data_IF_471970553562
#
_entry.id   IF_471970553562
#
_cell.length_a   1.000
_cell.length_b   1.000
_cell.length_c   1.000
_cell.angle_alpha   90.00
_cell.angle_beta   90.00
_cell.angle_gamma   90.00
#
_symmetry.space_group_name_H-M   'P 1'
#
loop_
_entity.id
_entity.type
_entity.pdbx_description
1 polymer ?
#
# COMPACT_ATOMS: atom_id res chain seq x y z
N UNK A 1 -25.25 -23.73 -9.10
CA UNK A 1 -24.49 -22.70 -8.73
C UNK A 1 -23.18 -23.11 -9.10
N UNK A 2 -22.09 -22.94 -9.50
CA UNK A 2 -20.83 -23.64 -9.84
C UNK A 2 -19.42 -22.19 -9.47
N UNK A 3 -18.72 -22.57 -8.56
CA UNK A 3 -17.67 -21.72 -7.98
C UNK A 3 -16.30 -22.54 -8.81
N UNK A 4 -15.67 -21.78 -9.13
CA UNK A 4 -14.56 -22.01 -10.23
C UNK A 4 -13.15 -21.07 -9.40
N UNK A 5 -11.98 -21.53 -9.38
CA UNK A 5 -11.01 -21.78 -8.72
C UNK A 5 -9.57 -22.17 -9.55
N UNK A 6 -9.02 -21.04 -10.85
CA UNK A 6 -7.84 -20.99 -11.39
C UNK A 6 -9.19 -21.89 -12.70
N UNK A 7 -8.74 -23.43 -12.63
CA UNK A 7 -8.71 -24.42 -13.46
C UNK A 7 -9.68 -25.17 -12.86
N UNK A 8 -9.67 -25.40 -11.62
CA UNK A 8 -10.70 -26.16 -10.75
C UNK A 8 -12.10 -25.63 -10.48
N UNK A 9 -12.83 -26.69 -10.61
CA UNK A 9 -14.53 -26.11 -10.73
C UNK A 9 -14.99 -27.00 -9.82
N UNK A 10 -15.53 -26.41 -9.23
CA UNK A 10 -16.98 -27.17 -7.51
C UNK A 10 -17.58 -27.63 -8.68
N UNK A 11 -18.55 -29.24 -8.63
CA UNK A 11 -19.19 -29.92 -8.86
C UNK A 11 -20.73 -28.84 -8.21
N UNK A 12 -21.81 -28.85 -9.26
CA UNK A 12 -22.77 -27.92 -9.07
C UNK A 12 -23.40 -27.98 -8.04
N UNK A 13 -23.54 -26.59 -7.26
CA UNK A 13 -24.22 -27.06 -5.99
C UNK A 13 -23.54 -27.04 -4.73
N UNK A 14 -22.00 -27.26 -4.86
CA UNK A 14 -21.04 -27.93 -3.83
C UNK A 14 -20.95 -27.20 -2.68
N UNK A 15 -20.20 -25.93 -3.29
CA UNK A 15 -19.52 -24.47 -2.64
C UNK A 15 -20.49 -23.58 -2.14
N UNK A 16 -21.20 -23.52 -1.00
CA UNK A 16 -21.32 -21.73 -0.51
C UNK A 16 -19.80 -20.64 -0.07
N UNK A 17 -20.92 -19.81 -0.15
CA UNK A 17 -20.03 -19.10 -0.27
C UNK A 17 -20.79 -17.46 -0.06
N UNK A 18 -19.84 -17.05 0.93
CA UNK A 18 -20.43 -15.49 1.51
C UNK A 18 -18.87 -14.94 1.06
N UNK A 19 -19.01 -13.50 1.07
CA UNK A 19 -18.41 -12.37 0.39
C UNK A 19 -18.35 -11.18 1.32
N UNK A 20 -17.25 -11.05 1.82
CA UNK A 20 -17.04 -9.27 2.16
C UNK A 20 -16.18 -8.41 2.07
N UNK A 21 -16.27 -7.25 2.56
CA UNK A 21 -15.45 -6.16 1.67
C UNK A 21 -15.19 -5.33 2.88
N UNK A 22 -13.89 -5.20 3.25
CA UNK A 22 -13.10 -3.94 3.95
C UNK A 22 -12.47 -3.09 3.19
N UNK A 23 -12.40 -1.77 3.40
CA UNK A 23 -11.95 -1.02 3.26
C UNK A 23 -10.32 -0.89 3.21
N UNK A 24 -9.44 -0.15 2.13
CA UNK A 24 -8.53 -0.10 2.18
C UNK A 24 -8.23 1.41 2.47
N UNK A 25 -7.15 1.70 3.38
CA UNK A 25 -7.05 3.51 4.12
C UNK A 25 -5.83 3.66 4.28
N UNK A 26 -5.65 5.15 3.50
CA UNK A 26 -4.56 5.72 3.30
C UNK A 26 -4.01 6.19 4.53
N UNK A 27 -2.82 6.89 5.11
CA UNK A 27 -2.42 7.47 5.82
C UNK A 27 -3.55 8.92 6.45
N UNK A 28 -3.97 9.48 5.37
CA UNK A 28 -4.53 10.61 5.61
C UNK A 28 -6.49 10.58 5.84
N UNK A 29 -6.25 9.18 5.78
CA UNK A 29 -7.85 8.98 6.04
C UNK A 29 -8.58 8.39 4.43
N UNK A 30 -8.06 8.52 3.44
CA UNK A 30 -8.53 7.99 2.18
C UNK A 30 -8.91 6.64 1.67
N UNK A 31 -9.80 6.26 1.34
CA UNK A 31 -10.02 4.83 1.29
C UNK A 31 -9.65 4.60 -0.58
N UNK A 32 -8.39 4.19 -0.77
CA UNK A 32 -8.48 3.66 -2.27
C UNK A 32 -8.52 2.26 -2.88
N UNK A 33 -9.08 1.89 -1.95
CA UNK A 33 -9.29 0.05 -2.75
C UNK A 33 -10.60 -0.88 -1.44
N UNK A 34 -10.89 -1.79 -1.36
CA UNK A 34 -10.85 -3.07 -0.49
C UNK A 34 -10.56 -4.51 -0.68
N UNK A 35 -10.18 -4.60 0.70
CA UNK A 35 -9.79 -6.33 1.00
C UNK A 35 -11.41 -6.93 0.59
N UNK A 36 -11.14 -7.74 -0.13
CA UNK A 36 -12.34 -8.63 -0.35
C UNK A 36 -12.01 -10.29 -0.22
N UNK A 37 -13.02 -10.63 0.71
CA UNK A 37 -12.66 -11.72 1.73
C UNK A 37 -13.85 -12.79 0.87
N UNK A 38 -13.51 -13.73 0.41
CA UNK A 38 -14.26 -15.24 0.28
C UNK A 38 -14.34 -16.08 1.32
N UNK A 39 -15.26 -16.29 1.93
CA UNK A 39 -15.48 -17.51 2.96
C UNK A 39 -16.11 -18.79 1.91
N UNK A 40 -15.35 -19.89 1.91
CA UNK A 40 -15.88 -20.90 1.12
C UNK A 40 -16.26 -22.23 1.61
N UNK A 41 -17.54 -22.54 1.97
CA UNK A 41 -17.78 -23.70 2.70
C UNK A 41 -18.13 -25.15 2.00
N UNK A 42 -18.53 -26.30 1.86
CA UNK A 42 -18.94 -27.31 1.31
C UNK A 42 -18.42 -28.42 1.46
N UNK A 43 -19.45 -29.46 0.73
CA UNK A 43 -19.39 -30.47 1.16
C UNK A 43 -18.79 -31.57 0.01
N UNK A 44 -17.29 -32.14 -0.12
CA UNK A 44 -17.33 -33.10 -1.01
C UNK A 44 -17.71 -34.11 -1.11
N UNK A 45 -18.43 -35.13 -2.24
CA UNK A 45 -18.87 -36.15 -2.70
C UNK A 45 -18.59 -37.09 -3.22
N UNK A 46 -18.61 -38.58 -2.68
CA UNK A 46 -18.04 -39.62 -3.88
C UNK A 46 -18.57 -40.93 -3.77
N UNK A 47 -18.90 -41.32 -5.00
CA UNK A 47 -19.69 -42.39 -4.92
C UNK A 47 -18.90 -43.80 -4.21
N UNK A 48 -17.78 -43.87 -4.18
CA UNK A 48 -16.98 -44.65 -3.39
C UNK A 48 -15.37 -43.66 -2.70
N UNK A 49 -14.98 -44.66 -1.53
CA UNK A 49 -13.98 -43.73 -1.15
C UNK A 49 -12.67 -43.48 -2.14
N UNK A 50 -12.34 -44.06 -2.80
CA UNK A 50 -11.34 -43.85 -3.75
C UNK A 50 -11.55 -41.85 -4.93
N UNK A 51 -13.18 -42.24 -4.89
CA UNK A 51 -13.43 -41.26 -5.94
C UNK A 51 -13.66 -40.23 -4.65
N UNK A 52 -13.90 -39.89 -3.30
CA UNK A 52 -13.76 -38.80 -2.45
C UNK A 52 -11.72 -38.44 -2.29
N UNK A 53 -11.53 -39.56 -2.03
CA UNK A 53 -9.96 -38.91 -2.27
C UNK A 53 -9.91 -38.57 -3.61
N UNK A 54 -9.81 -38.90 -4.35
CA UNK A 54 -9.49 -38.13 -5.57
C UNK A 54 -10.47 -36.77 -5.64
N UNK A 55 -11.54 -36.10 -4.92
CA UNK A 55 -11.91 -34.88 -4.88
C UNK A 55 -11.13 -34.17 -3.88
N UNK A 56 -11.14 -34.84 -3.05
CA UNK A 56 -10.11 -34.26 -1.69
C UNK A 56 -8.95 -33.46 -2.27
N UNK A 57 -7.96 -34.73 -2.93
CA UNK A 57 -6.94 -34.19 -3.40
C UNK A 57 -6.64 -33.31 -4.74
N UNK A 58 -7.53 -33.30 -5.28
CA UNK A 58 -8.13 -32.30 -6.38
C UNK A 58 -8.19 -30.59 -5.47
N UNK A 59 -9.21 -30.62 -4.45
CA UNK A 59 -9.23 -29.49 -4.03
C UNK A 59 -7.96 -29.00 -3.17
N UNK A 60 -7.21 -29.94 -3.05
CA UNK A 60 -5.65 -29.12 -2.06
C UNK A 60 -4.89 -29.41 -2.75
N UNK A 61 -4.17 -29.67 -4.13
CA UNK A 61 -3.74 -29.27 -5.16
C UNK A 61 -4.57 -28.22 -5.78
N UNK A 62 -5.67 -27.55 -6.31
CA UNK A 62 -6.19 -26.78 -6.43
C UNK A 62 -6.04 -25.21 -5.80
N UNK A 63 -5.58 -25.30 -4.55
CA UNK A 63 -6.31 -24.03 -3.58
C UNK A 63 -4.63 -24.43 -2.84
N UNK A 64 -3.52 -24.88 -3.01
CA UNK A 64 -1.99 -24.85 -2.82
C UNK A 64 -1.71 -24.01 -4.11
N UNK A 65 -2.43 -23.38 -4.84
CA UNK A 65 -1.68 -22.04 -5.87
C UNK A 65 -2.33 -20.92 -5.31
N UNK A 66 -1.70 -19.84 -5.29
CA UNK A 66 -1.91 -18.39 -5.09
C UNK A 66 -1.89 -17.73 -6.17
N UNK A 67 -2.76 -17.08 -7.08
CA UNK A 67 -2.83 -15.90 -8.11
C UNK A 67 -3.88 -16.45 -9.34
N UNK A 68 -4.80 -17.30 -8.48
CA UNK A 68 -5.96 -17.89 -9.39
C UNK A 68 -6.95 -16.84 -9.41
N UNK A 69 -7.79 -16.97 -10.30
CA UNK A 69 -9.01 -16.11 -10.95
C UNK A 69 -10.37 -17.07 -10.00
N UNK A 70 -11.26 -16.37 -9.13
CA UNK A 70 -12.11 -17.06 -8.31
C UNK A 70 -13.47 -16.48 -9.01
N UNK A 71 -14.16 -17.67 -9.31
CA UNK A 71 -15.50 -17.03 -10.30
C UNK A 71 -16.40 -17.67 -9.87
N UNK A 72 -17.68 -17.46 -9.43
CA UNK A 72 -19.23 -17.57 -8.94
C UNK A 72 -20.21 -17.26 -10.13
N UNK A 73 -20.66 -18.54 -10.84
CA UNK A 73 -21.63 -18.16 -11.95
C UNK A 73 -22.91 -19.22 -11.46
N UNK A 74 -24.04 -18.79 -12.04
CA UNK A 74 -25.40 -19.53 -12.40
C UNK A 74 -25.67 -19.55 -13.75
N UNK A 75 -25.60 -21.08 -14.01
CA UNK A 75 -25.66 -21.47 -15.62
C UNK A 75 -24.44 -20.40 -16.32
N UNK A 76 -24.34 -19.92 -17.58
CA UNK A 76 -23.09 -18.72 -17.94
C UNK A 76 -22.93 -17.71 -17.28
N UNK A 77 -24.18 -17.11 -16.50
CA UNK A 77 -24.05 -15.52 -16.28
C UNK A 77 -23.11 -15.66 -14.48
N UNK A 78 -22.05 -14.65 -14.50
CA UNK A 78 -21.08 -14.71 -13.74
C UNK A 78 -21.99 -13.50 -12.70
N UNK A 79 -22.11 -14.35 -11.14
CA UNK A 79 -22.54 -13.18 -10.04
C UNK A 79 -21.81 -12.62 -9.54
N UNK A 80 -20.29 -13.03 -9.04
CA UNK A 80 -19.25 -12.58 -8.80
C UNK A 80 -17.86 -13.30 -9.10
N UNK A 81 -16.92 -12.28 -9.00
CA UNK A 81 -15.78 -12.75 -9.68
C UNK A 81 -14.55 -11.97 -8.75
N UNK A 82 -13.77 -12.77 -8.48
CA UNK A 82 -12.22 -12.08 -8.18
C UNK A 82 -11.29 -12.28 -8.91
N UNK A 83 -10.33 -11.73 -10.19
CA UNK A 83 -9.91 -11.80 -11.00
C UNK A 83 -8.36 -11.36 -10.29
N UNK A 84 -7.49 -11.90 -10.64
CA UNK A 84 -5.53 -11.95 -10.12
C UNK A 84 -5.45 -10.66 -10.40
N UNK A 85 -5.29 -10.60 -11.78
CA UNK A 85 -4.96 -9.28 -12.90
C UNK A 85 -5.88 -7.65 -12.16
N UNK A 86 -6.72 -7.90 -11.12
CA UNK A 86 -7.56 -6.99 -10.90
C UNK A 86 -6.97 -6.83 -9.30
N UNK A 87 -6.11 -7.17 -8.85
CA UNK A 87 -5.58 -6.91 -7.48
C UNK A 87 -4.37 -6.59 -7.14
N UNK A 88 -4.11 -6.55 -6.28
CA UNK A 88 -2.73 -5.21 -5.56
C UNK A 88 -1.69 -6.22 -5.52
N UNK A 89 -1.94 -7.66 -4.65
CA UNK A 89 -0.95 -8.16 -4.74
C UNK A 89 -1.24 -10.37 -5.16
N UNK A 90 -2.09 -10.15 -5.94
CA UNK A 90 -2.61 -11.25 -6.57
C UNK A 90 -4.13 -11.55 -6.00
N UNK A 91 -4.52 -12.36 -5.91
CA UNK A 91 -5.84 -13.56 -5.38
C UNK A 91 -4.85 -14.38 -4.10
N UNK A 92 -5.25 -14.48 -2.71
CA UNK A 92 -4.18 -15.44 -1.54
C UNK A 92 -5.59 -16.29 -1.05
N UNK A 93 -4.73 -17.47 -0.67
CA UNK A 93 -5.66 -18.30 -0.06
C UNK A 93 -5.44 -18.58 1.01
N UNK A 94 -5.83 -17.67 1.74
CA UNK A 94 -5.65 -17.58 3.42
C UNK A 94 -6.18 -18.50 4.06
N UNK A 95 -6.47 -19.28 3.89
CA UNK A 95 -6.88 -20.49 4.65
C UNK A 95 -7.31 -21.46 3.64
N UNK A 96 -5.93 -22.62 3.97
CA UNK A 96 -6.04 -24.09 2.71
C UNK A 96 -7.17 -24.84 3.29
N UNK A 97 -8.04 -25.26 2.21
CA UNK A 97 -8.98 -26.49 2.77
C UNK A 97 -8.82 -27.27 3.42
N UNK A 98 -9.19 -26.79 4.62
CA UNK A 98 -9.81 -27.55 6.20
C UNK A 98 -10.80 -28.53 6.05
N UNK A 99 -10.95 -29.68 7.01
CA UNK A 99 -11.89 -30.15 7.34
C UNK A 99 -12.21 -30.22 8.60
N UNK A 100 -13.21 -29.28 8.75
CA UNK A 100 -13.55 -29.12 10.21
C UNK A 100 -14.26 -30.13 11.49
N UNK A 101 -15.03 -31.32 10.25
CA UNK A 101 -16.13 -31.99 11.08
C UNK A 101 -15.19 -33.51 10.83
N UNK A 102 -15.91 -34.48 11.89
CA UNK A 102 -15.18 -35.21 11.63
C UNK A 102 -16.03 -36.56 12.58
N UNK A 103 -17.79 -36.26 12.41
CA UNK A 103 -18.86 -36.81 12.50
C UNK A 103 -19.87 -37.03 11.90
N UNK A 104 -20.65 -38.08 11.95
CA UNK A 104 -21.98 -38.37 10.97
C UNK A 104 -21.31 -39.05 9.64
N UNK A 105 -20.53 -40.10 9.65
CA UNK A 105 -20.11 -40.68 8.43
C UNK A 105 -19.41 -39.93 7.40
N UNK A 106 -18.52 -39.28 8.18
CA UNK A 106 -17.42 -38.22 7.18
C UNK A 106 -16.45 -39.03 6.75
N UNK A 107 -16.00 -39.12 5.43
CA UNK A 107 -15.00 -39.92 4.68
C UNK A 107 -15.26 -41.54 4.05
N UNK A 108 -16.79 -41.64 4.39
CA UNK A 108 -17.26 -42.81 3.50
C UNK A 108 -17.66 -42.44 2.45
N UNK A 109 -18.56 -41.11 2.08
CA UNK A 109 -19.36 -41.19 0.93
C UNK A 109 -19.57 -39.08 0.50
N UNK A 110 -19.30 -38.93 1.75
CA UNK A 110 -18.47 -36.92 1.71
C UNK A 110 -17.57 -36.47 2.63
N UNK A 111 -17.27 -35.03 2.76
CA UNK A 111 -16.27 -34.74 3.45
C UNK A 111 -16.47 -32.78 3.60
N UNK A 112 -16.80 -32.28 4.64
CA UNK A 112 -17.27 -30.90 5.19
C UNK A 112 -15.76 -30.25 4.63
N UNK A 113 -15.78 -29.63 3.98
CA UNK A 113 -14.62 -28.32 3.79
C UNK A 113 -15.07 -26.86 4.35
N UNK A 114 -13.85 -25.86 4.50
CA UNK A 114 -14.14 -24.83 4.74
C UNK A 114 -12.44 -24.01 4.02
N UNK A 115 -12.24 -23.19 3.17
CA UNK A 115 -11.41 -22.30 2.62
C UNK A 115 -11.50 -20.84 2.63
N UNK A 116 -11.14 -19.91 3.03
CA UNK A 116 -10.75 -18.67 2.96
C UNK A 116 -10.08 -18.12 1.68
N UNK A 117 -10.12 -17.28 0.78
CA UNK A 117 -9.52 -16.64 -0.30
C UNK A 117 -10.20 -14.97 -0.06
N UNK A 118 -9.02 -14.36 -0.21
CA UNK A 118 -8.79 -13.01 -0.35
C UNK A 118 -7.79 -12.46 -1.08
N UNK A 119 -8.44 -11.35 -1.76
CA UNK A 119 -7.64 -9.77 -2.64
C UNK A 119 -7.57 -8.34 -1.47
N UNK A 120 -6.63 -7.81 -2.22
CA UNK A 120 -6.58 -6.58 -2.19
C UNK A 120 -6.99 -5.91 -3.86
N UNK A 121 -8.56 -5.76 -3.60
CA UNK A 121 -8.63 -4.94 -4.68
C UNK A 121 -8.58 -3.54 -5.25
N UNK A 122 -8.02 -2.30 -5.86
CA UNK A 122 -7.98 -0.68 -5.94
C UNK A 122 -9.19 -0.79 -6.67
N UNK A 123 -9.65 0.64 -6.30
CA UNK A 123 -10.73 1.13 -7.00
C UNK A 123 -10.48 2.21 -8.34
N UNK A 124 -8.95 1.77 -8.79
CA UNK A 124 -8.35 2.48 -9.83
C UNK A 124 -7.62 1.50 -10.00
N UNK A 125 -7.66 1.08 -11.40
CA UNK A 125 -6.41 0.05 -12.05
C UNK A 125 -5.32 0.61 -12.10
N UNK A 126 -4.15 0.08 -11.58
CA UNK A 126 -2.69 1.25 -12.00
C UNK A 126 -2.49 0.49 -13.41
N UNK A 127 -2.11 0.92 -14.22
CA UNK A 127 -1.41 1.32 -15.82
C UNK A 127 -0.04 1.44 -15.72
N UNK A 128 0.98 0.47 -15.21
CA UNK A 128 2.34 0.77 -15.02
C UNK A 128 3.20 1.39 -16.06
N UNK A 129 2.63 1.02 -17.33
CA UNK A 129 2.77 1.04 -18.51
C UNK A 129 2.14 2.45 -19.19
N UNK A 130 1.52 3.05 -18.39
CA UNK A 130 0.67 4.37 -19.15
C UNK A 130 1.79 5.53 -19.21
N UNK A 131 2.26 6.02 -19.80
CA UNK A 131 2.93 7.54 -20.15
C UNK A 131 2.87 8.57 -19.01
N UNK A 132 1.28 8.79 -18.55
CA UNK A 132 0.53 9.42 -17.82
C UNK A 132 0.07 9.01 -16.35
N UNK A 133 1.07 8.35 -15.99
CA UNK A 133 0.96 7.45 -14.50
C UNK A 133 1.25 8.49 -13.78
N UNK A 134 0.12 8.18 -12.77
CA UNK A 134 0.25 9.00 -11.32
C UNK A 134 -0.37 8.60 -10.73
N UNK A 135 0.81 7.83 -9.41
CA UNK A 135 1.03 7.18 -8.56
C UNK A 135 0.01 7.69 -7.28
N UNK A 136 -0.95 6.98 -7.05
CA UNK A 136 -1.69 7.59 -5.76
C UNK A 136 -0.97 7.49 -4.76
N UNK A 137 -1.04 8.56 -3.91
CA UNK A 137 -0.31 9.51 -2.37
C UNK A 137 -0.86 8.21 -1.29
N UNK A 138 0.04 7.31 -0.72
CA UNK A 138 -0.35 6.77 0.71
C UNK A 138 0.47 7.59 2.19
N UNK A 139 0.89 8.26 1.57
CA UNK A 139 1.85 9.15 2.73
C UNK A 139 1.99 10.35 1.88
N UNK A 140 1.63 11.31 3.13
CA UNK A 140 2.68 13.00 2.92
C UNK A 140 2.57 13.25 3.98
N UNK A 141 4.18 13.44 3.82
CA UNK A 141 4.72 14.55 5.61
C UNK A 141 5.59 15.71 4.69
N UNK A 142 5.73 16.74 5.10
CA UNK A 142 6.55 17.94 4.82
C UNK A 142 6.89 18.73 6.31
N UNK A 143 8.12 18.97 6.19
CA UNK A 143 8.83 19.96 7.05
C UNK A 143 9.33 21.20 6.65
N UNK A 144 9.38 22.26 7.42
CA UNK A 144 9.88 23.60 6.53
C UNK A 144 11.20 24.13 8.25
N UNK A 145 11.77 23.78 8.41
CA UNK A 145 12.94 24.01 9.60
C UNK A 145 13.99 25.35 9.31
N UNK A 146 13.53 26.19 9.72
CA UNK A 146 14.05 28.01 9.67
C UNK A 146 15.27 28.26 10.47
N UNK A 147 16.29 28.38 10.54
CA UNK A 147 17.55 28.30 11.33
C UNK A 147 17.90 30.23 10.95
N UNK A 148 17.90 31.26 12.43
CA UNK A 148 18.06 32.06 11.94
C UNK A 148 17.16 33.43 12.13
N UNK A 149 17.03 34.65 12.45
CA UNK A 149 15.99 35.74 11.73
C UNK A 149 16.23 36.46 10.45
N UNK A 150 17.13 36.51 10.28
CA UNK A 150 18.28 37.77 9.89
C UNK A 150 18.47 38.90 10.05
N UNK A 151 18.25 38.85 11.86
CA UNK A 151 18.70 40.02 12.01
C UNK A 151 20.24 39.94 13.18
N UNK A 152 20.52 41.01 13.66
CA UNK A 152 21.64 41.04 14.34
C UNK A 152 22.33 39.85 14.85
N UNK A 153 23.56 39.51 14.66
CA UNK A 153 24.32 38.37 15.36
C UNK A 153 24.94 38.84 16.47
N UNK A 154 24.89 37.87 17.63
CA UNK A 154 25.07 38.44 18.78
C UNK A 154 25.83 37.37 19.58
N UNK A 155 27.14 37.25 20.23
CA UNK A 155 28.22 36.53 20.89
C UNK A 155 28.17 36.86 22.23
N UNK A 156 28.26 36.40 23.40
CA UNK A 156 29.05 36.49 24.70
C UNK A 156 30.39 36.30 24.95
N UNK A 157 31.20 37.43 25.28
CA UNK A 157 32.24 37.51 25.61
C UNK A 157 33.08 37.23 27.22
N UNK A 158 33.38 36.55 27.39
CA UNK A 158 33.60 35.90 28.42
C UNK A 158 34.58 37.01 29.42
N UNK A 159 34.36 37.36 30.63
CA UNK A 159 35.04 38.72 31.60
C UNK A 159 36.01 38.07 32.06
N UNK A 160 37.03 38.67 32.50
CA UNK A 160 37.95 38.01 33.46
C UNK A 160 37.47 37.68 34.81
N UNK A 161 36.11 38.35 35.60
CA UNK A 161 35.00 38.06 36.63
C UNK A 161 33.85 38.18 36.44
N UNK A 162 32.98 37.77 36.68
CA UNK A 162 31.05 37.95 36.70
C UNK A 162 30.74 37.90 35.44
N UNK A 163 29.88 38.08 35.43
CA UNK A 163 28.98 38.24 34.12
C UNK A 163 29.55 38.30 32.52
N UNK A 164 28.75 37.20 31.59
CA UNK A 164 29.52 37.84 30.07
C UNK A 164 28.95 39.26 29.60
N UNK A 165 29.23 39.24 28.66
CA UNK A 165 29.77 40.83 28.13
C UNK A 165 28.85 40.73 26.67
N UNK A 166 27.60 40.89 26.66
CA UNK A 166 27.14 40.40 25.10
C UNK A 166 27.12 41.69 23.87
N UNK A 167 27.80 41.05 23.27
CA UNK A 167 28.06 42.26 22.03
C UNK A 167 27.60 41.76 20.36
N UNK A 168 27.65 42.51 19.93
CA UNK A 168 26.76 42.51 18.30
C UNK A 168 27.91 42.15 17.54
N UNK A 169 28.14 40.89 16.15
CA UNK A 169 28.88 40.86 15.72
C UNK A 169 28.86 41.21 14.26
N UNK A 170 27.50 41.32 13.84
CA UNK A 170 26.91 42.05 12.87
C UNK A 170 25.42 42.09 12.31
N UNK A 171 25.44 43.37 11.82
CA UNK A 171 24.03 43.92 11.84
C UNK A 171 22.84 42.97 11.31
N UNK A 172 23.13 42.38 10.24
CA UNK A 172 22.25 41.52 9.55
C UNK A 172 22.83 40.27 9.65
N UNK A 173 22.30 38.79 9.56
CA UNK A 173 23.10 37.50 9.24
C UNK A 173 21.93 36.94 8.15
N UNK A 174 22.18 35.72 7.63
CA UNK A 174 21.55 34.93 6.70
C UNK A 174 20.64 34.11 7.65
N UNK A 175 19.61 33.63 7.66
CA UNK A 175 18.70 32.58 7.34
C UNK A 175 18.51 31.67 6.59
N UNK A 176 18.61 30.60 6.94
CA UNK A 176 19.01 28.83 6.39
C UNK A 176 17.66 28.47 6.60
N UNK A 177 16.99 28.02 5.75
CA UNK A 177 15.93 27.20 5.57
C UNK A 177 15.80 26.04 5.17
N UNK A 178 15.51 24.95 5.75
CA UNK A 178 15.23 23.69 5.07
C UNK A 178 14.15 22.81 5.33
N UNK A 179 13.48 22.68 3.68
CA UNK A 179 12.44 22.09 3.38
C UNK A 179 12.71 20.45 3.20
N UNK A 180 12.09 20.09 3.83
CA UNK A 180 12.24 18.31 4.15
C UNK A 180 10.86 17.59 3.58
N UNK A 181 10.53 16.12 3.08
CA UNK A 181 9.18 15.59 3.24
C UNK A 181 9.49 14.30 2.37
N UNK A 182 8.21 13.90 2.71
CA UNK A 182 8.60 12.35 1.88
C UNK A 182 7.03 12.03 1.62
N UNK A 183 7.16 11.20 0.61
CA UNK A 183 5.76 11.09 -0.16
C UNK A 183 5.83 9.48 -0.65
N UNK A 184 4.83 8.31 -0.45
CA UNK A 184 4.71 6.87 -0.72
C UNK A 184 3.87 7.25 -1.72
N UNK A 185 4.27 6.77 -2.74
CA UNK A 185 3.01 6.32 -3.65
C UNK A 185 2.85 4.66 -4.16
N UNK A 186 1.55 4.41 -4.39
CA UNK A 186 1.28 2.99 -4.65
C UNK A 186 1.56 3.04 -6.13
N UNK A 187 2.02 1.92 -6.85
CA UNK A 187 2.30 1.34 -7.87
C UNK A 187 3.69 2.53 -8.47
N UNK A 188 4.41 3.43 -8.16
CA UNK A 188 5.33 3.94 -8.55
C UNK A 188 5.74 4.95 -7.81
N UNK A 189 6.94 5.81 -8.06
CA UNK A 189 7.56 6.85 -7.37
C UNK A 189 7.22 8.12 -7.61
N UNK A 190 6.66 9.21 -6.54
CA UNK A 190 5.51 10.05 -6.93
C UNK A 190 6.80 11.77 -6.95
N UNK A 191 6.38 11.98 -7.87
CA UNK A 191 6.75 13.21 -8.07
C UNK A 191 7.39 14.30 -6.86
N UNK A 192 8.59 14.26 -6.12
CA UNK A 192 8.75 14.80 -4.93
C UNK A 192 8.13 16.46 -4.96
N UNK A 193 7.97 16.88 -4.20
CA UNK A 193 7.64 18.36 -4.18
C UNK A 193 8.41 19.41 -4.52
N UNK A 194 8.28 20.68 -5.26
CA UNK A 194 8.97 21.63 -5.78
C UNK A 194 9.63 22.22 -4.59
N UNK A 195 10.69 22.96 -4.71
CA UNK A 195 11.33 23.46 -3.54
C UNK A 195 10.41 25.18 -4.20
N UNK A 196 10.26 25.22 -2.47
CA UNK A 196 9.58 26.72 -2.09
C UNK A 196 9.79 27.85 -2.70
N UNK A 197 11.10 27.95 -2.54
CA UNK A 197 12.13 29.43 -3.53
C UNK A 197 13.25 28.58 -3.78
N UNK A 198 12.72 28.35 -5.02
CA UNK A 198 13.73 28.07 -6.15
C UNK A 198 14.90 29.31 -6.80
N UNK A 199 14.53 30.24 -6.58
CA UNK A 199 15.90 30.99 -6.77
C UNK A 199 16.54 31.84 -5.62
N UNK A 200 16.32 30.56 -3.94
CA UNK A 200 17.40 31.00 -3.20
C UNK A 200 17.77 29.89 -2.81
N UNK A 201 17.42 28.43 -3.72
CA UNK A 201 17.99 27.08 -3.11
C UNK A 201 19.36 26.79 -3.40
N UNK A 202 20.20 26.14 -2.17
CA UNK A 202 21.75 25.62 -2.73
C UNK A 202 21.60 24.23 -3.17
N UNK A 203 21.07 24.35 -4.76
CA UNK A 203 20.99 23.21 -5.56
C UNK A 203 22.33 22.21 -5.65
N UNK A 204 23.25 22.12 -5.22
CA UNK A 204 24.60 21.33 -4.74
C UNK A 204 24.17 21.04 -3.34
N UNK A 205 23.05 21.08 -2.53
CA UNK A 205 22.88 20.65 -1.18
C UNK A 205 21.45 19.82 -1.72
N UNK A 206 20.78 20.11 -2.48
CA UNK A 206 19.68 19.16 -2.93
C UNK A 206 19.54 17.66 -2.80
N UNK A 207 18.66 17.38 -1.91
CA UNK A 207 18.69 15.56 -1.71
C UNK A 207 17.53 15.47 -2.13
N UNK A 208 17.10 14.18 -3.26
CA UNK A 208 16.58 13.63 -3.91
C UNK A 208 16.45 11.94 -3.73
N UNK A 209 15.72 11.06 -2.75
CA UNK A 209 16.52 9.41 -2.50
C UNK A 209 15.40 8.66 -2.44
N UNK A 210 14.62 7.97 -3.26
CA UNK A 210 14.06 6.93 -3.74
C UNK A 210 14.53 5.72 -3.23
N UNK A 211 13.73 5.35 -1.62
CA UNK A 211 13.86 4.76 -1.34
C UNK A 211 13.52 3.40 -1.78
N UNK A 212 14.17 2.29 -1.07
CA UNK A 212 13.58 0.77 -1.67
C UNK A 212 12.48 0.43 -1.72
N UNK A 213 11.62 0.19 -3.08
CA UNK A 213 10.75 -0.66 -3.22
C UNK A 213 10.01 -1.34 -2.18
N UNK A 214 8.95 -1.30 -1.13
CA UNK A 214 8.53 -2.42 -0.30
C UNK A 214 7.18 -3.13 -1.01
N UNK A 215 7.97 -4.26 -0.94
CA UNK A 215 7.21 -5.68 -1.64
C UNK A 215 6.24 -5.99 -0.21
N UNK A 216 5.02 -6.40 -1.04
CA UNK A 216 3.46 -7.15 -0.13
C UNK A 216 3.42 -8.33 -1.44
N UNK A 217 3.78 -9.64 -0.70
CA UNK A 217 3.66 -10.93 -1.49
C UNK A 217 4.60 -11.10 -2.49
N UNK A 218 5.19 -10.52 -2.28
CA UNK A 218 6.97 -10.12 -3.45
C UNK A 218 6.59 -9.37 -4.78
N UNK A 219 5.39 -8.71 -4.81
CA UNK A 219 4.69 -7.83 -5.63
C UNK A 219 5.17 -6.43 -4.96
N UNK A 220 6.14 -5.51 -5.80
CA UNK A 220 6.38 -4.29 -5.24
C UNK A 220 5.22 -3.06 -5.61
N UNK A 221 4.82 -2.04 -4.05
CA UNK A 221 3.36 -1.76 -4.18
C UNK A 221 3.70 0.09 -3.82
N UNK A 222 4.47 0.15 -2.81
CA UNK A 222 4.90 1.16 -1.92
C UNK A 222 6.03 1.78 -2.71
N UNK A 223 6.24 3.11 -3.14
CA UNK A 223 7.54 3.78 -3.52
C UNK A 223 7.43 4.49 -3.02
N UNK A 224 8.46 4.71 -1.82
CA UNK A 224 8.68 5.96 -1.11
C UNK A 224 10.18 7.17 -1.79
N UNK A 225 9.80 8.38 -1.51
CA UNK A 225 10.65 9.60 -2.22
C UNK A 225 10.29 10.14 -1.00
N UNK A 226 12.11 10.72 -0.79
CA UNK A 226 12.62 11.65 0.27
C UNK A 226 13.00 12.83 -0.59
N UNK A 227 12.50 13.82 -0.31
CA UNK A 227 13.46 15.21 -0.11
C UNK A 227 13.72 15.93 0.61
N UNK A 228 14.99 16.96 0.35
CA UNK A 228 15.51 17.91 1.29
C UNK A 228 16.25 19.05 0.19
N UNK A 229 15.53 20.56 0.46
CA UNK A 229 15.60 21.52 0.07
C UNK A 229 16.39 22.64 0.79
N UNK A 230 18.20 22.77 0.79
CA UNK A 230 18.84 24.29 1.33
C UNK A 230 18.26 25.34 0.82
N UNK A 231 18.17 26.58 1.68
CA UNK A 231 17.67 27.73 1.04
C UNK A 231 18.51 28.85 1.95
N UNK A 232 19.23 29.56 1.60
CA UNK A 232 19.93 30.76 2.06
C UNK A 232 19.57 32.14 2.00
N UNK A 233 19.64 32.66 2.41
CA UNK A 233 18.76 34.13 2.28
C UNK A 233 19.19 35.63 3.55
N UNK A 234 19.81 36.57 3.26
CA UNK A 234 20.00 37.74 4.38
C UNK A 234 18.63 38.27 4.21
N UNK A 235 17.66 38.02 4.17
CA UNK A 235 16.85 38.63 4.07
C UNK A 235 15.19 38.00 4.62
N UNK A 236 14.66 38.11 5.46
CA UNK A 236 13.09 37.44 5.40
C UNK A 236 12.52 36.84 3.75
N UNK A 237 12.45 35.84 4.12
CA UNK A 237 11.38 34.39 3.18
C UNK A 237 10.27 35.07 2.68
N UNK A 238 9.82 35.16 2.03
CA UNK A 238 8.84 35.24 1.39
C UNK A 238 7.83 34.38 1.66
N UNK A 239 6.54 34.52 1.78
CA UNK A 239 5.36 33.87 2.30
C UNK A 239 5.43 32.86 1.38
N UNK A 240 5.50 31.55 1.21
CA UNK A 240 5.67 30.54 0.27
C UNK A 240 4.35 30.63 -0.65
N UNK A 241 4.31 30.52 -1.33
CA UNK A 241 2.95 30.70 -2.79
C UNK A 241 2.42 28.98 -2.34
N UNK A 242 0.98 28.95 -1.77
CA UNK A 242 0.66 27.85 -1.43
C UNK A 242 0.66 26.81 -3.19
N UNK A 243 1.62 26.02 -2.77
CA UNK A 243 1.50 24.94 -4.14
C UNK A 243 0.09 24.48 -4.08
N UNK A 244 -0.43 25.02 -5.16
CA UNK A 244 -2.55 24.69 -5.08
C UNK A 244 -1.94 22.72 -5.88
N UNK A 245 -2.55 21.83 -4.50
CA UNK A 245 -2.41 21.00 -4.75
C UNK A 245 -3.66 20.79 -5.58
N UNK A 246 -3.76 20.70 -7.01
CA UNK A 246 -4.41 20.22 -7.98
C UNK A 246 -4.08 18.66 -8.22
#
# INVERSE_FOLDING_TARGET
>A
MILTYGDYAHPDNEANVSISRAGLEAEDGFVYGYTETWSITGILHGDTDAALFQAMNGLLDAYSKQGENLVWKKGDTVMHQLLNDDTLTGTKVFTLPHFPKNTGGELTTFRTYNIVVEAEVPFVQFDAEADDFEPLILKFEEHINQTGTGGRKVAFLPTLTGKYQKQQLTETSTITIVQSGMKVGLGGYPIPNLPLWPDDEHQERRQINQAAIRRRNGVGLEYPIHWSYTFERNDPFPVPKKAVVT
#
